data_IF_028637176227
#
_entry.id   IF_028637176227
#
_cell.length_a   1.000
_cell.length_b   1.000
_cell.length_c   1.000
_cell.angle_alpha   90.00
_cell.angle_beta   90.00
_cell.angle_gamma   90.00
#
_symmetry.space_group_name_H-M   'P 1'
#
loop_
_entity.id
_entity.type
_entity.pdbx_description
1 polymer ?
#
# COMPACT_ATOMS: atom_id res chain seq x y z
N UNK A 1 -3.90 1.87 -19.59
CA UNK A 1 -4.19 0.71 -18.82
C UNK A 1 -3.65 1.44 -17.65
N UNK A 2 -5.06 1.30 -16.80
CA UNK A 2 -4.74 1.99 -15.51
C UNK A 2 -4.58 1.19 -14.08
N UNK A 3 -3.76 1.77 -13.33
CA UNK A 3 -3.33 0.66 -12.34
C UNK A 3 -4.74 1.29 -11.14
N UNK A 4 -5.85 0.67 -10.78
CA UNK A 4 -6.84 0.71 -9.81
C UNK A 4 -6.49 0.86 -8.29
N UNK A 5 -5.81 -0.35 -7.92
CA UNK A 5 -5.44 -0.61 -6.77
C UNK A 5 -3.98 -0.76 -6.52
N UNK A 6 -2.69 0.01 -6.54
CA UNK A 6 -1.46 -0.09 -5.99
C UNK A 6 -1.02 0.12 -4.33
N UNK A 7 -0.72 -0.95 -3.85
CA UNK A 7 -0.36 -0.89 -2.77
C UNK A 7 0.51 -2.41 -2.43
N UNK A 8 1.06 -2.30 -1.76
CA UNK A 8 2.20 -3.42 -0.67
C UNK A 8 1.72 -3.28 1.01
N UNK A 9 1.68 -4.33 1.64
CA UNK A 9 1.66 -4.61 2.55
C UNK A 9 3.09 -4.33 3.48
N UNK A 10 2.98 -4.25 4.98
CA UNK A 10 4.09 -3.43 5.42
C UNK A 10 3.83 -4.49 6.96
N UNK A 11 3.46 -5.23 6.97
CA UNK A 11 3.21 -6.48 8.18
C UNK A 11 4.19 -7.58 8.14
N UNK A 12 5.11 -7.62 9.09
CA UNK A 12 5.93 -8.51 9.15
C UNK A 12 5.48 -10.37 9.42
N UNK A 13 4.06 -9.92 10.13
CA UNK A 13 2.93 -11.46 9.73
C UNK A 13 3.25 -12.26 8.45
N UNK A 14 3.15 -11.13 7.57
CA UNK A 14 3.19 -11.82 6.00
C UNK A 14 4.33 -11.51 5.51
N UNK A 15 5.39 -11.54 6.15
CA UNK A 15 7.23 -11.82 5.58
C UNK A 15 7.34 -10.18 4.79
N UNK A 16 6.62 -9.08 5.52
CA UNK A 16 6.47 -7.60 4.60
C UNK A 16 7.58 -7.11 5.98
N UNK A 17 7.96 -5.52 5.61
CA UNK A 17 8.27 -4.80 6.59
C UNK A 17 8.01 -2.99 5.79
N UNK A 18 8.14 -2.30 6.45
CA UNK A 18 7.52 -0.64 6.45
C UNK A 18 8.88 -0.55 5.30
N UNK A 19 9.93 -0.79 5.10
CA UNK A 19 11.16 -0.61 4.28
C UNK A 19 11.35 -1.26 2.94
N UNK A 20 10.16 -2.51 2.89
CA UNK A 20 9.70 -2.96 2.05
C UNK A 20 8.40 -2.12 1.16
N UNK A 21 7.87 -1.82 2.16
CA UNK A 21 6.50 -1.20 1.32
C UNK A 21 7.14 0.43 0.92
N UNK A 22 8.12 0.94 1.63
CA UNK A 22 8.83 1.86 0.56
C UNK A 22 9.46 1.90 -0.64
N UNK A 23 10.25 0.67 -0.55
CA UNK A 23 10.98 0.27 -1.89
C UNK A 23 10.29 0.27 -2.82
N UNK A 24 9.38 -0.64 -2.70
CA UNK A 24 7.78 -0.78 -3.51
C UNK A 24 7.28 0.30 -4.18
N UNK A 25 6.88 1.36 -3.55
CA UNK A 25 6.52 3.02 -3.51
C UNK A 25 8.03 3.48 -4.55
N UNK A 26 8.87 3.64 -4.46
CA UNK A 26 9.99 4.00 -5.43
C UNK A 26 10.36 2.90 -6.67
N UNK A 27 10.06 1.72 -6.59
CA UNK A 27 9.87 0.98 -7.88
C UNK A 27 8.72 1.27 -8.70
N UNK A 28 7.69 1.21 -8.15
CA UNK A 28 5.90 1.94 -8.75
C UNK A 28 6.75 3.05 -9.62
N UNK A 29 7.11 3.94 -8.95
CA UNK A 29 7.17 5.40 -9.65
C UNK A 29 8.44 5.51 -10.89
N UNK A 30 9.57 4.50 -10.65
CA UNK A 30 9.98 4.28 -11.78
C UNK A 30 9.79 3.42 -12.87
N UNK A 31 9.19 2.38 -12.31
CA UNK A 31 8.22 2.08 -13.65
C UNK A 31 7.69 2.88 -14.76
N UNK A 32 6.30 3.57 -13.69
CA UNK A 32 5.71 4.50 -14.04
C UNK A 32 6.23 5.51 -15.27
N UNK A 33 7.51 5.94 -14.81
CA UNK A 33 8.59 7.21 -15.53
C UNK A 33 8.65 6.06 -16.81
N UNK A 34 9.13 4.31 -16.81
CA UNK A 34 9.51 3.91 -17.75
C UNK A 34 8.78 3.80 -18.76
N UNK A 35 7.45 3.28 -18.25
CA UNK A 35 6.23 3.50 -19.38
C UNK A 35 6.11 4.41 -19.93
N UNK A 36 6.93 5.63 -20.33
CA UNK A 36 6.85 6.60 -21.19
C UNK A 36 5.22 7.45 -21.28
N UNK A 37 4.01 7.47 -20.29
CA UNK A 37 2.89 7.83 -20.79
C UNK A 37 2.04 6.51 -21.24
N UNK A 38 2.80 5.33 -21.58
CA UNK A 38 1.44 4.33 -21.70
C UNK A 38 0.88 4.13 -20.47
N UNK A 39 1.12 3.97 -19.46
CA UNK A 39 0.24 4.30 -18.17
C UNK A 39 -0.56 5.70 -17.81
N UNK A 40 -1.64 6.54 -18.10
CA UNK A 40 -2.03 6.97 -18.10
C UNK A 40 -2.31 8.03 -16.28
N UNK A 41 -2.76 6.84 -16.19
CA UNK A 41 -2.90 6.88 -14.39
C UNK A 41 -2.65 5.81 -13.57
N UNK A 42 -2.23 6.23 -12.35
CA UNK A 42 -2.31 4.98 -11.33
C UNK A 42 -2.56 5.61 -9.74
N UNK A 43 -3.79 5.12 -9.22
CA UNK A 43 -4.25 5.18 -8.07
C UNK A 43 -3.81 4.27 -6.75
N UNK A 44 -3.54 4.89 -5.92
CA UNK A 44 -3.13 4.03 -4.81
C UNK A 44 -4.31 3.81 -3.62
N UNK A 45 -4.20 2.81 -3.27
CA UNK A 45 -5.30 1.58 -2.69
C UNK A 45 -5.73 2.30 -1.97
N UNK A 46 -5.16 2.67 -0.60
CA UNK A 46 -5.05 3.23 0.44
C UNK A 46 -4.14 4.14 1.12
N UNK A 47 -4.07 5.28 1.57
CA UNK A 47 -3.30 6.08 1.91
C UNK A 47 -3.28 5.78 3.70
N UNK A 48 -4.54 5.46 4.24
CA UNK A 48 -4.30 5.23 5.88
C UNK A 48 -4.29 3.87 6.03
N UNK A 49 -3.93 2.56 6.95
CA UNK A 49 -4.78 1.19 7.04
C UNK A 49 -5.79 1.56 7.47
N UNK A 50 -6.52 0.72 6.98
CA UNK A 50 -8.24 0.48 7.37
C UNK A 50 -8.45 0.28 9.00
N UNK A 51 -9.25 0.50 9.54
CA UNK A 51 -9.98 0.25 11.30
C UNK A 51 -9.83 -0.97 11.36
N UNK A 52 -9.77 -1.19 12.36
CA UNK A 52 -9.92 -2.50 13.07
C UNK A 52 -11.32 -3.12 12.61
N UNK A 53 -12.30 -2.84 12.63
CA UNK A 53 -14.02 -3.29 12.01
C UNK A 53 -13.65 -3.41 10.98
N UNK A 54 -13.07 -2.65 9.90
CA UNK A 54 -13.35 -2.72 8.80
C UNK A 54 -12.35 -3.99 8.41
N UNK A 55 -11.29 -4.02 8.84
CA UNK A 55 -10.39 -5.59 8.67
C UNK A 55 -11.11 -6.75 9.18
N UNK A 56 -11.84 -6.47 10.44
CA UNK A 56 -12.84 -7.81 10.84
C UNK A 56 -14.10 -7.87 9.59
N UNK A 57 -14.43 -6.87 8.85
CA UNK A 57 -15.55 -6.97 8.10
C UNK A 57 -15.21 -7.54 7.01
N UNK A 58 -13.81 -7.34 6.51
CA UNK A 58 -13.51 -7.76 5.10
C UNK A 58 -13.35 -9.59 5.19
N UNK A 59 -12.24 -9.72 5.99
CA UNK A 59 -11.94 -11.10 6.87
C UNK A 59 -12.89 -11.94 6.77
N UNK A 60 -14.31 -11.55 7.11
CA UNK A 60 -15.82 -12.62 6.97
C UNK A 60 -16.49 -11.64 5.59
N UNK A 61 -16.16 -11.30 4.70
CA UNK A 61 -16.38 -10.87 3.70
C UNK A 61 -16.06 -11.74 2.82
N UNK A 62 -14.48 -11.84 2.61
CA UNK A 62 -14.09 -12.60 1.71
C UNK A 62 -13.87 -13.85 2.17
N UNK A 63 -14.30 -14.60 3.63
CA UNK A 63 -13.81 -15.77 4.05
C UNK A 63 -12.91 -16.29 3.77
N UNK A 64 -12.15 -15.70 4.40
CA UNK A 64 -10.63 -16.03 4.96
C UNK A 64 -10.21 -16.14 5.91
N UNK A 65 -9.85 -17.19 6.92
CA UNK A 65 -9.83 -17.29 8.04
C UNK A 65 -7.98 -17.23 8.27
N UNK A 66 -6.94 -16.67 7.89
CA UNK A 66 -5.49 -16.74 7.61
C UNK A 66 -5.54 -15.39 8.59
N UNK A 67 -4.25 -15.88 9.22
CA UNK A 67 -3.72 -14.05 9.93
C UNK A 67 -3.24 -13.48 9.10
N UNK A 68 -2.25 -14.50 7.93
CA UNK A 68 -1.88 -13.26 7.07
C UNK A 68 -2.39 -12.52 6.30
N UNK A 69 -3.34 -13.15 6.03
CA UNK A 69 -4.44 -12.45 5.02
C UNK A 69 -5.05 -11.17 5.93
N UNK A 70 -5.84 -11.63 6.87
CA UNK A 70 -5.64 -10.31 8.11
C UNK A 70 -4.76 -9.12 8.10
N UNK A 71 -3.31 -9.68 8.49
CA UNK A 71 -2.19 -8.77 8.45
C UNK A 71 -1.61 -7.67 7.30
N UNK A 72 -2.30 -8.69 5.98
CA UNK A 72 -2.52 -8.05 4.30
C UNK A 72 -3.07 -6.68 4.67
N UNK A 73 -4.60 -6.96 5.15
CA UNK A 73 -5.55 -6.01 4.69
C UNK A 73 -5.28 -4.82 5.98
N UNK A 74 -4.71 -5.14 7.64
CA UNK A 74 -4.03 -4.61 8.40
C UNK A 74 -3.06 -3.40 7.99
N UNK A 75 -2.02 -3.59 6.75
CA UNK A 75 -1.34 -2.86 6.61
C UNK A 75 -0.81 -2.41 5.64
N UNK A 76 -2.07 -2.49 4.64
CA UNK A 76 -1.89 -1.96 3.30
C UNK A 76 -1.67 -0.49 2.62
N UNK A 77 -1.78 0.74 4.26
CA UNK A 77 -1.79 1.88 4.05
C UNK A 77 -0.41 2.57 4.28
N UNK A 78 -0.12 3.52 3.60
CA UNK A 78 1.33 4.53 3.56
C UNK A 78 1.07 4.94 5.31
N UNK A 79 0.39 5.23 5.76
CA UNK A 79 0.11 6.06 7.15
C UNK A 79 -0.67 4.28 8.02
N UNK A 80 -0.22 4.76 9.12
CA UNK A 80 -0.90 4.21 10.60
C UNK A 80 -2.25 4.56 10.51
N UNK A 81 -3.05 3.51 11.32
CA UNK A 81 -4.34 4.26 11.54
C UNK A 81 -4.64 5.63 12.77
N UNK A 82 -3.55 6.02 13.12
CA UNK A 82 -3.75 6.98 14.20
C UNK A 82 -2.87 8.18 13.65
N UNK A 83 -2.91 7.99 11.95
CA UNK A 83 -2.60 9.53 11.27
C UNK A 83 -1.02 9.14 11.25
N UNK A 84 0.17 8.47 11.88
CA UNK A 84 1.03 8.66 11.86
C UNK A 84 1.76 8.14 10.58
N UNK A 85 2.80 8.60 10.18
CA UNK A 85 3.25 8.34 8.78
C UNK A 85 4.73 6.92 9.07
N UNK A 86 4.11 5.88 8.06
CA UNK A 86 5.09 4.61 7.67
C UNK A 86 6.66 5.74 7.00
N UNK A 87 7.50 4.74 6.55
CA UNK A 87 8.10 4.82 5.74
C UNK A 87 7.89 5.29 4.13
N UNK A 88 6.75 4.37 3.87
CA UNK A 88 6.45 4.94 2.91
C UNK A 88 5.55 5.86 2.40
N UNK A 89 5.17 6.51 3.26
CA UNK A 89 4.58 7.98 2.92
C UNK A 89 5.46 8.93 2.46
N UNK A 90 6.77 8.77 3.41
CA UNK A 90 7.94 9.67 2.68
C UNK A 90 8.60 9.18 1.84
N UNK A 91 8.08 8.17 1.29
CA UNK A 91 8.98 7.93 -0.04
C UNK A 91 7.65 8.54 -1.35
N UNK A 92 6.72 8.38 -0.69
CA UNK A 92 5.57 8.66 -1.75
C UNK A 92 5.30 9.84 -2.17
N UNK A 93 5.76 11.00 -0.88
CA UNK A 93 5.49 12.36 -0.92
C UNK A 93 6.64 12.89 -2.31
N UNK A 94 8.16 12.16 -2.06
CA UNK A 94 9.23 12.51 -2.37
C UNK A 94 9.02 12.09 -4.00
N UNK A 95 8.54 10.82 -4.33
CA UNK A 95 8.22 10.48 -5.81
C UNK A 95 7.52 11.43 -6.59
N UNK A 96 6.17 11.78 -5.61
CA UNK A 96 5.27 12.26 -6.44
C UNK A 96 5.78 13.60 -6.52
N UNK A 97 6.36 14.41 -5.80
CA UNK A 97 7.29 15.55 -5.81
C UNK A 97 7.73 15.88 -6.88
N UNK A 98 8.16 14.81 -7.59
CA UNK A 98 9.53 14.76 -8.51
C UNK A 98 8.66 14.29 -9.65
N UNK A 99 8.15 14.11 -10.19
CA UNK A 99 7.13 13.77 -10.93
C UNK A 99 6.99 14.73 -12.48
#
# INVERSE_FOLDING_TARGET
WVFQEVGYPSSPVGASSEAMQAEFVHQVFAAWRDANGRIPFLNWFLLHDLSTELVDEFVLYYGVNDEKFRAYLDSLGLRNRDNTDKAAWAAFKQEAAAL
#
